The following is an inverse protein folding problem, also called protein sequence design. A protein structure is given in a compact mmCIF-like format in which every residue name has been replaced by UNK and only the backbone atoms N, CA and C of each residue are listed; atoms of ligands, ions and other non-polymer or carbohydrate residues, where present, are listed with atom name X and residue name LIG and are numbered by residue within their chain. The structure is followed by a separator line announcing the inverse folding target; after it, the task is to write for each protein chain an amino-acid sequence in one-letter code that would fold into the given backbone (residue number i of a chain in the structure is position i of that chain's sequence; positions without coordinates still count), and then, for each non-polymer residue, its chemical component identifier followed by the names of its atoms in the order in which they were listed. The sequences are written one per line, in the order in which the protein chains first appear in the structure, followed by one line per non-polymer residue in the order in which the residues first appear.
data_IF_854676925542
#
_entry.id   IF_854676925542
#
_cell.length_a   1.000
_cell.length_b   1.000
_cell.length_c   1.000
_cell.angle_alpha   90.00
_cell.angle_beta   90.00
_cell.angle_gamma   90.00
#
_symmetry.space_group_name_H-M   'P 1'
#
loop_
_entity.id
_entity.type
_entity.pdbx_description
1 polymer ?
#
# COMPACT_ATOMS: atom_id res chain seq x y z
N UNK A 1 -11.91 -4.19 11.39
CA UNK A 1 -10.42 -3.54 10.48
C UNK A 1 -9.92 -4.63 10.19
N UNK A 2 -10.14 -4.60 8.66
CA UNK A 2 -8.85 -5.62 8.01
C UNK A 2 -7.41 -5.08 7.63
N UNK A 3 -6.54 -5.88 8.16
CA UNK A 3 -5.23 -5.36 7.89
C UNK A 3 -4.39 -6.34 6.59
N UNK A 4 -3.84 -5.19 5.96
CA UNK A 4 -3.85 -4.85 4.49
C UNK A 4 -2.81 -4.94 4.22
N UNK A 5 -1.74 -6.01 3.74
CA UNK A 5 -0.63 -5.68 2.91
C UNK A 5 -0.16 -5.40 1.47
N UNK A 6 0.25 -3.95 0.99
CA UNK A 6 0.67 -3.81 -0.34
C UNK A 6 1.93 -4.69 -1.17
N UNK A 7 1.97 -5.11 -2.21
CA UNK A 7 3.28 -5.97 -2.41
C UNK A 7 3.00 -5.00 -4.09
N UNK A 8 4.42 -4.37 -4.49
CA UNK A 8 4.41 -3.60 -4.98
C UNK A 8 3.95 -2.18 -4.93
N UNK A 9 5.10 -1.57 -5.56
CA UNK A 9 4.53 0.05 -5.18
C UNK A 9 5.66 1.11 -6.20
N UNK A 10 5.21 0.91 -7.40
CA UNK A 10 5.93 1.73 -8.71
C UNK A 10 4.81 2.48 -8.71
N UNK A 11 5.23 3.31 -9.88
CA UNK A 11 4.39 4.47 -10.15
C UNK A 11 2.99 4.59 -9.93
N UNK A 12 2.25 3.34 -9.85
CA UNK A 12 0.56 3.88 -9.09
C UNK A 12 0.35 3.11 -7.66
N UNK A 13 1.51 2.86 -7.18
CA UNK A 13 1.32 1.88 -5.35
C UNK A 13 1.10 3.22 -4.83
N UNK A 14 1.54 4.61 -4.63
CA UNK A 14 1.26 5.51 -4.24
C UNK A 14 -0.11 5.82 -3.86
N UNK A 15 -1.21 5.36 -5.09
CA UNK A 15 -2.37 5.98 -4.91
C UNK A 15 -3.37 4.60 -4.68
N UNK A 16 -2.70 3.73 -4.56
CA UNK A 16 -3.18 2.34 -4.17
C UNK A 16 -3.31 2.27 -2.37
N UNK A 17 -1.89 2.78 -1.58
CA UNK A 17 -1.54 2.96 -0.52
C UNK A 17 -2.94 3.47 0.15
N UNK A 18 -2.88 4.96 -0.33
CA UNK A 18 -3.70 6.07 -0.39
C UNK A 18 -5.18 6.10 -0.09
N UNK A 19 -5.86 5.28 -1.25
CA UNK A 19 -7.26 4.37 -0.96
C UNK A 19 -7.43 3.71 0.19
N UNK A 20 -6.48 2.94 0.34
CA UNK A 20 -6.51 1.95 1.91
C UNK A 20 -6.26 2.89 3.00
N UNK A 21 -5.58 3.57 3.10
CA UNK A 21 -5.37 4.68 4.25
C UNK A 21 -6.76 5.37 4.45
N UNK A 22 -7.43 5.68 3.25
CA UNK A 22 -8.80 6.90 3.51
C UNK A 22 -9.71 5.55 3.93
N UNK A 23 -9.67 4.58 3.79
CA UNK A 23 -10.81 3.43 3.89
C UNK A 23 -10.52 3.04 5.56
N UNK A 24 -12.21 3.60 6.35
CA UNK A 24 -12.03 3.63 7.94
C UNK A 24 -11.99 2.11 8.21
N UNK A 25 -12.42 0.78 7.52
CA UNK A 25 -12.85 -0.79 7.66
C UNK A 25 -11.25 -1.18 7.39
N UNK A 26 -10.48 -0.70 6.85
CA UNK A 26 -8.93 -1.05 6.75
C UNK A 26 -8.02 -0.67 7.29
N UNK A 27 -6.59 -1.28 7.40
CA UNK A 27 -5.59 -0.61 7.95
C UNK A 27 -4.05 -1.52 6.87
N UNK A 28 -3.34 -0.41 6.21
CA UNK A 28 -2.29 -0.84 5.55
C UNK A 28 -1.38 -0.41 6.87
N UNK A 29 -0.80 -2.00 6.82
CA UNK A 29 0.39 -2.59 7.50
C UNK A 29 2.00 -2.77 6.90
N UNK A 30 2.06 -2.94 6.00
CA UNK A 30 3.01 -3.60 5.31
C UNK A 30 2.75 -2.70 3.50
N UNK A 31 3.96 -2.01 3.23
CA UNK A 31 4.39 -1.96 1.90
C UNK A 31 5.64 -2.96 1.66
N UNK A 32 5.75 -3.43 0.45
CA UNK A 32 6.82 -3.95 -0.08
C UNK A 32 7.35 -4.26 -1.48
N UNK A 33 8.12 -3.74 -1.54
CA UNK A 33 8.38 -3.53 -3.73
C UNK A 33 9.67 -4.24 -3.58
N UNK A 34 9.80 -4.92 -4.31
CA UNK A 34 11.51 -5.79 -5.19
C UNK A 34 12.44 -4.48 -5.74
N UNK A 35 11.52 -3.51 -6.03
CA UNK A 35 12.23 -2.55 -6.41
C UNK A 35 13.57 -2.14 -6.26
N UNK A 36 15.06 -1.90 -6.19
CA UNK A 36 15.88 -1.13 -5.42
C UNK A 36 16.69 -0.19 -6.34
N UNK A 37 15.74 0.73 -7.54
CA UNK A 37 16.26 1.95 -7.74
C UNK A 37 14.73 2.57 -7.22
N UNK A 38 15.52 4.18 -6.97
CA UNK A 38 14.90 5.37 -6.59
C UNK A 38 13.81 6.31 -8.15
#
# INVERSE_FOLDING_TARGET
MISVGLIGYGYWGPNMARNIQENNDMKLRIICDSNTYS
#
